data_IF_327916505316
#
_entry.id   IF_327916505316
#
_cell.length_a   1.000
_cell.length_b   1.000
_cell.length_c   1.000
_cell.angle_alpha   90.00
_cell.angle_beta   90.00
_cell.angle_gamma   90.00
#
_symmetry.space_group_name_H-M   'P 1'
#
loop_
_entity.id
_entity.type
_entity.pdbx_description
1 polymer ?
#
# COMPACT_ATOMS: atom_id res chain seq x y z
N UNK A 1 -7.19 -9.68 -6.04
CA UNK A 1 -7.93 -10.60 -5.43
C UNK A 1 -7.80 -12.29 -5.85
N UNK A 2 -7.95 -12.04 -7.25
CA UNK A 2 -7.48 -13.50 -8.16
C UNK A 2 -6.10 -14.16 -6.76
N UNK A 3 -5.14 -13.30 -7.06
CA UNK A 3 -3.71 -13.67 -6.22
C UNK A 3 -3.69 -13.75 -4.91
N UNK A 4 -4.97 -13.70 -3.94
CA UNK A 4 -5.18 -14.02 -2.53
C UNK A 4 -6.28 -14.84 -2.19
N UNK A 5 -6.76 -15.84 -2.45
CA UNK A 5 -8.14 -17.01 -2.28
C UNK A 5 -8.35 -16.12 -0.83
N UNK A 6 -7.23 -16.94 0.26
CA UNK A 6 -7.82 -16.59 1.50
C UNK A 6 -8.14 -15.56 2.30
N UNK A 7 -8.36 -14.38 1.41
CA UNK A 7 -8.76 -13.03 1.99
C UNK A 7 -10.39 -13.31 2.17
N UNK A 8 -10.55 -12.81 3.08
CA UNK A 8 -12.20 -13.36 3.50
C UNK A 8 -12.68 -12.15 3.82
N UNK A 9 -12.76 -10.87 4.11
CA UNK A 9 -13.35 -9.89 4.70
C UNK A 9 -12.20 -8.60 4.03
N UNK A 10 -13.34 -7.46 2.81
CA UNK A 10 -12.29 -6.07 3.02
C UNK A 10 -12.80 -5.23 3.69
N UNK A 11 -12.66 -4.26 4.22
CA UNK A 11 -12.63 -2.89 4.73
C UNK A 11 -12.41 -2.27 4.09
N UNK A 12 -13.40 -1.48 3.52
CA UNK A 12 -13.42 -0.29 2.85
C UNK A 12 -13.33 1.25 3.75
N UNK A 13 -12.43 1.83 3.72
CA UNK A 13 -12.08 3.68 4.61
C UNK A 13 -12.07 4.21 3.46
N UNK A 14 -13.00 5.29 3.04
CA UNK A 14 -12.79 6.13 2.20
C UNK A 14 -12.99 7.40 2.86
N UNK A 15 -12.31 9.02 2.16
CA UNK A 15 -13.00 10.11 2.64
C UNK A 15 -13.88 10.55 3.96
N UNK A 16 -15.25 9.62 3.52
CA UNK A 16 -16.05 10.19 4.49
C UNK A 16 -16.77 8.83 4.79
N UNK A 17 -17.64 8.12 5.96
CA UNK A 17 -18.55 7.15 5.92
C UNK A 17 -19.29 7.10 4.80
N UNK A 18 -19.93 8.02 4.39
CA UNK A 18 -20.88 7.85 2.91
C UNK A 18 -20.57 7.62 2.15
N UNK A 19 -19.11 8.15 1.65
CA UNK A 19 -18.04 7.88 0.51
C UNK A 19 -17.63 6.00 0.58
N UNK A 20 -17.47 5.56 1.95
CA UNK A 20 -17.05 4.21 2.18
C UNK A 20 -18.29 3.02 1.58
N UNK A 21 -19.47 3.87 2.46
CA UNK A 21 -20.96 3.20 2.41
C UNK A 21 -21.48 2.86 0.82
N UNK A 22 -20.96 4.14 0.02
CA UNK A 22 -21.61 4.31 -1.73
C UNK A 22 -20.41 3.24 -2.27
N UNK A 23 -19.12 3.49 -2.08
CA UNK A 23 -17.96 2.11 -2.88
C UNK A 23 -18.78 0.78 -2.56
N UNK A 24 -18.85 -0.12 -1.03
CA UNK A 24 -19.31 -1.19 -1.10
C UNK A 24 -20.56 -1.07 -1.39
N UNK A 25 -21.07 -0.57 -1.87
CA UNK A 25 -22.96 -0.41 -2.14
C UNK A 25 -22.57 -0.41 -3.60
N UNK A 26 -21.29 -0.10 -4.47
CA UNK A 26 -21.52 -0.50 -5.79
C UNK A 26 -21.43 -1.91 -6.80
N UNK A 27 -22.42 -2.38 -7.98
CA UNK A 27 -22.73 -3.08 -7.94
C UNK A 27 -21.57 -3.83 -8.56
N UNK A 28 -20.92 -3.15 -9.19
CA UNK A 28 -19.32 -3.11 -9.84
C UNK A 28 -18.45 -4.35 -8.62
N UNK A 29 -17.69 -3.13 -7.63
CA UNK A 29 -17.82 -3.75 -6.21
C UNK A 29 -17.48 -4.76 -5.94
N UNK A 30 -19.34 -5.08 -5.49
CA UNK A 30 -19.73 -5.89 -5.02
C UNK A 30 -19.37 -7.59 -6.23
N UNK A 31 -19.66 -7.38 -7.25
CA UNK A 31 -19.08 -8.54 -8.39
C UNK A 31 -17.51 -9.05 -8.25
N UNK A 32 -16.75 -7.94 -7.79
CA UNK A 32 -15.14 -8.17 -7.70
C UNK A 32 -14.83 -8.25 -6.33
N UNK A 33 -15.53 -8.23 -5.48
CA UNK A 33 -15.55 -8.90 -4.04
C UNK A 33 -16.00 -10.60 -4.36
N UNK A 34 -16.95 -10.65 -4.91
CA UNK A 34 -17.23 -12.31 -4.85
C UNK A 34 -18.18 -12.47 -3.68
N UNK A 35 -17.11 -13.80 -3.05
CA UNK A 35 -17.58 -14.18 -1.95
C UNK A 35 -17.49 -13.63 -0.58
N UNK A 36 -16.25 -12.49 -0.87
CA UNK A 36 -15.97 -12.22 0.37
C UNK A 36 -16.85 -10.82 1.03
N UNK A 37 -16.55 -10.80 2.18
CA UNK A 37 -17.45 -10.09 3.38
C UNK A 37 -16.96 -8.53 2.78
N UNK A 38 -17.90 -7.75 2.21
CA UNK A 38 -17.36 -5.78 1.51
C UNK A 38 -17.80 -5.49 2.29
N UNK A 39 -17.16 -4.63 3.41
CA UNK A 39 -17.55 -3.97 4.79
C UNK A 39 -16.98 -2.33 4.46
N UNK A 40 -17.99 -1.05 4.73
CA UNK A 40 -17.41 -0.16 5.09
C UNK A 40 -17.06 0.08 6.89
N UNK A 41 -16.42 0.63 6.74
CA UNK A 41 -15.47 0.67 7.90
C UNK A 41 -14.61 1.98 8.38
N UNK A 42 -13.89 2.37 9.73
CA UNK A 42 -13.38 3.53 9.75
C UNK A 42 -12.24 3.47 9.12
N UNK A 43 -11.07 4.07 9.39
CA UNK A 43 -9.68 4.23 9.52
C UNK A 43 -9.03 3.01 10.07
N UNK A 44 -9.14 3.29 11.32
CA UNK A 44 -8.74 2.29 12.00
C UNK A 44 -8.91 0.85 12.04
N UNK A 45 -9.96 0.41 12.22
CA UNK A 45 -10.67 -1.15 11.39
C UNK A 45 -9.90 -1.12 10.19
N UNK A 46 -9.93 -0.75 9.11
CA UNK A 46 -9.28 -0.78 7.77
C UNK A 46 -7.64 -0.78 7.96
N UNK A 47 -6.91 -0.44 8.84
CA UNK A 47 -5.86 -0.22 9.56
C UNK A 47 -5.05 -1.70 9.99
N UNK A 48 -6.54 -2.03 10.93
CA UNK A 48 -6.21 -2.85 11.94
C UNK A 48 -6.60 -4.23 10.96
N UNK A 49 -6.03 -4.02 9.50
CA UNK A 49 -6.15 -6.07 8.83
C UNK A 49 -5.23 -5.91 8.80
N UNK A 50 -4.71 -7.40 8.48
CA UNK A 50 -3.23 -7.86 7.77
C UNK A 50 -2.55 -7.69 6.89
N UNK A 51 -3.38 -7.25 5.99
CA UNK A 51 -3.24 -6.72 4.51
C UNK A 51 -3.62 -4.94 4.25
N UNK A 52 -2.88 -3.95 4.37
CA UNK A 52 -3.65 -2.70 4.11
C UNK A 52 -3.08 -2.43 3.15
N UNK A 53 -4.00 -1.53 2.24
CA UNK A 53 -3.56 -0.89 0.80
C UNK A 53 -4.22 0.93 0.96
N UNK A 54 -3.33 1.51 0.74
CA UNK A 54 -3.40 2.88 0.60
C UNK A 54 -3.28 3.21 -0.81
N UNK A 55 -4.62 3.82 -1.08
CA UNK A 55 -4.76 4.13 -2.78
C UNK A 55 -5.43 5.56 -2.69
N UNK A 56 -5.18 6.49 -1.83
CA UNK A 56 -5.70 7.78 -1.60
C UNK A 56 -4.25 9.02 -2.31
N UNK A 57 -5.04 9.92 -2.65
CA UNK A 57 -4.72 11.44 -3.09
C UNK A 57 -4.40 12.43 -1.87
N UNK A 58 -3.90 11.73 -0.57
CA UNK A 58 -4.06 12.50 0.44
C UNK A 58 -2.60 13.65 0.62
N UNK A 59 -2.68 14.59 1.56
CA UNK A 59 -1.46 15.16 1.74
C UNK A 59 -0.75 15.01 3.20
N UNK A 60 -2.35 14.78 3.55
CA UNK A 60 -2.38 14.44 5.10
C UNK A 60 -2.19 12.76 5.72
N UNK A 61 -1.44 12.25 6.22
CA UNK A 61 -1.31 10.74 6.71
C UNK A 61 -2.74 10.12 6.82
N UNK A 62 -3.74 9.07 6.67
CA UNK A 62 -4.71 8.62 6.89
C UNK A 62 -4.72 7.07 7.16
N UNK A 63 -3.67 6.21 7.58
CA UNK A 63 -3.42 5.21 7.88
C UNK A 63 -3.01 5.65 9.42
N UNK A 64 -3.58 4.91 9.96
CA UNK A 64 -3.39 5.39 11.49
C UNK A 64 -2.07 4.38 12.38
N UNK A 65 -0.88 4.97 12.43
CA UNK A 65 -0.07 3.56 12.81
C UNK A 65 -0.31 3.13 13.75
N UNK A 66 -1.23 3.83 15.13
CA UNK A 66 -1.53 3.18 15.85
C UNK A 66 -2.49 1.47 15.93
N UNK A 67 -3.26 1.49 15.08
CA UNK A 67 -3.59 0.53 14.49
C UNK A 67 -3.36 -0.71 13.92
N UNK A 68 -2.10 -0.48 13.25
CA UNK A 68 -1.17 -1.60 12.63
C UNK A 68 -0.80 -2.70 13.48
N UNK A 69 -1.14 -3.98 13.31
CA UNK A 69 -0.30 -5.06 14.40
C UNK A 69 0.90 -5.42 13.61
N UNK A 70 1.44 -6.02 14.20
CA UNK A 70 2.56 -7.20 14.10
C UNK A 70 1.80 -8.14 12.60
N UNK A 71 2.97 -8.03 12.36
CA UNK A 71 2.47 -8.90 10.48
C UNK A 71 1.74 -8.36 9.58
N UNK A 72 1.49 -7.28 10.00
CA UNK A 72 0.55 -6.64 9.09
C UNK A 72 1.79 -6.04 7.50
N UNK A 73 0.79 -6.30 6.12
CA UNK A 73 1.71 -5.96 4.98
C UNK A 73 1.05 -4.88 4.37
N UNK A 74 1.49 -3.33 4.42
CA UNK A 74 1.04 -1.79 4.13
C UNK A 74 1.48 -2.12 2.34
N UNK A 75 0.84 -2.15 1.60
CA UNK A 75 0.96 -1.59 0.43
C UNK A 75 0.59 0.05 0.22
N UNK A 76 1.30 0.66 -0.28
CA UNK A 76 1.09 2.72 -0.47
C UNK A 76 1.09 3.25 -1.91
N UNK A 77 0.58 3.17 -2.74
CA UNK A 77 -0.09 3.37 -4.07
C UNK A 77 -0.48 4.58 -4.95
N UNK A 78 -0.47 5.29 -4.03
CA UNK A 78 -1.90 6.52 -3.58
C UNK A 78 -1.02 7.92 -3.80
N UNK A 79 0.32 8.23 -3.14
CA UNK A 79 0.92 8.95 -3.56
C UNK A 79 2.51 9.20 -4.28
N UNK A 80 2.21 9.45 -5.24
CA UNK A 80 2.67 9.78 -6.28
C UNK A 80 3.49 11.15 -6.46
N UNK A 81 3.80 11.94 -5.41
CA UNK A 81 4.29 13.61 -5.42
C UNK A 81 4.60 13.93 -4.25
N UNK A 82 6.06 14.52 -4.56
CA UNK A 82 6.89 15.03 -3.03
C UNK A 82 6.37 16.11 -1.90
N UNK A 83 4.89 16.02 -2.12
CA UNK A 83 3.63 16.62 -1.08
C UNK A 83 2.73 15.65 -0.57
N UNK A 84 2.61 14.31 -1.28
CA UNK A 84 1.60 14.06 -0.47
C UNK A 84 2.20 12.38 0.27
N UNK A 85 1.43 12.13 0.97
CA UNK A 85 1.46 11.08 1.93
C UNK A 85 0.27 10.36 2.55
N UNK A 86 0.23 8.76 2.75
CA UNK A 86 -0.12 8.12 3.43
C UNK A 86 -0.66 8.07 4.62
N UNK A 87 0.91 7.73 5.23
CA UNK A 87 1.78 7.50 6.73
C UNK A 87 1.96 8.38 6.93
N UNK A 88 2.69 8.04 8.07
CA UNK A 88 3.35 9.19 9.38
C UNK A 88 4.55 8.53 9.08
N UNK A 89 6.05 9.04 9.63
CA UNK A 89 7.07 8.56 10.05
C UNK A 89 7.80 7.56 10.84
N UNK A 90 6.61 7.39 11.74
CA UNK A 90 6.51 6.53 13.03
C UNK A 90 6.05 4.91 12.41
N UNK A 91 5.02 5.14 11.48
CA UNK A 91 5.15 3.95 10.79
C UNK A 91 6.40 3.64 9.94
N UNK A 92 7.09 3.89 9.33
CA UNK A 92 8.40 4.22 8.31
C UNK A 92 9.13 3.46 9.78
N UNK A 93 9.19 3.84 10.45
CA UNK A 93 10.44 3.70 11.23
C UNK A 93 10.30 2.29 12.55
N UNK A 94 9.12 2.06 12.15
CA UNK A 94 8.51 0.18 13.01
C UNK A 94 8.51 -0.56 11.41
N UNK A 95 8.40 -0.21 10.26
CA UNK A 95 8.57 -1.19 9.16
C UNK A 95 9.58 -1.23 8.35
N UNK A 96 9.77 -2.56 7.78
CA UNK A 96 10.88 -2.89 6.63
C UNK A 96 10.19 -2.33 5.64
N UNK A 97 10.96 -1.23 5.21
CA UNK A 97 10.37 -0.31 3.65
C UNK A 97 10.91 -0.93 2.58
N UNK A 98 9.97 -1.40 1.72
CA UNK A 98 10.56 -1.74 0.49
C UNK A 98 10.04 -0.59 -0.72
N UNK A 99 10.30 -0.75 -2.07
CA UNK A 99 10.01 0.40 -2.84
C UNK A 99 9.72 -0.54 -4.38
N UNK A 100 9.16 0.20 -5.38
CA UNK A 100 9.28 -0.48 -6.50
C UNK A 100 10.79 -0.32 -7.30
N UNK A 101 11.27 0.76 -6.94
CA UNK A 101 13.13 1.44 -7.47
C UNK A 101 13.46 2.47 -6.35
N UNK A 102 14.33 2.09 -6.33
CA UNK A 102 15.00 3.14 -5.31
C UNK A 102 15.40 4.51 -6.28
N UNK A 103 15.89 4.52 -7.08
CA UNK A 103 15.77 5.94 -7.76
C UNK A 103 14.33 6.65 -7.92
N UNK A 104 13.52 5.90 -8.45
CA UNK A 104 11.89 6.53 -8.50
C UNK A 104 11.48 7.21 -7.15
N UNK A 105 11.51 6.35 -6.31
CA UNK A 105 11.13 6.37 -4.92
C UNK A 105 12.22 8.16 -4.12
N UNK A 106 13.41 7.86 -4.67
CA UNK A 106 13.83 9.31 -4.15
C UNK A 106 13.42 10.56 -4.82
N UNK A 107 12.79 10.56 -5.76
CA UNK A 107 12.11 11.37 -6.52
C UNK A 107 10.81 11.66 -6.34
N UNK A 108 9.69 10.29 -6.18
CA UNK A 108 8.53 10.63 -6.21
C UNK A 108 7.42 10.11 -4.69
N UNK A 109 8.52 9.62 -4.07
CA UNK A 109 7.96 8.55 -2.85
C UNK A 109 7.69 9.52 -1.62
N UNK A 110 6.41 10.95 -1.46
CA UNK A 110 6.37 11.69 -0.89
C UNK A 110 6.53 11.37 0.05
N UNK A 111 6.07 10.23 0.76
CA UNK A 111 6.19 9.86 2.43
C UNK A 111 7.24 9.44 2.98
N UNK A 112 8.53 9.17 2.37
CA UNK A 112 9.93 8.63 2.42
C UNK A 112 10.57 9.95 1.82
N UNK A 113 10.42 11.09 1.10
CA UNK A 113 11.05 12.50 0.65
C UNK A 113 10.35 13.70 2.09
N UNK A 114 9.16 13.03 2.37
CA UNK A 114 9.31 14.37 4.00
C UNK A 114 9.67 14.05 4.89
N UNK A 115 9.51 12.46 5.50
CA UNK A 115 10.73 11.78 6.61
C UNK A 115 11.85 11.97 6.48
N UNK A 116 12.20 11.97 5.18
CA UNK A 116 13.94 12.18 5.21
C UNK A 116 14.53 13.40 5.37
N UNK A 117 13.18 14.76 4.83
CA UNK A 117 13.65 15.96 4.77
C UNK A 117 13.30 16.25 6.63
N UNK A 118 12.58 15.50 6.94
CA UNK A 118 12.10 16.01 8.62
C UNK A 118 13.51 15.37 9.40
N UNK A 119 14.43 14.14 9.12
CA UNK A 119 15.25 14.16 9.18
C UNK A 119 14.78 12.40 10.47
N UNK A 120 13.76 12.53 10.31
CA UNK A 120 12.59 11.22 10.96
C UNK A 120 13.16 9.67 10.48
N UNK A 121 13.69 9.65 9.14
CA UNK A 121 13.45 8.23 8.24
C UNK A 121 15.11 8.75 7.37
N UNK A 122 15.69 7.92 6.80
CA UNK A 122 16.71 7.89 5.92
C UNK A 122 16.54 6.67 4.73
N UNK A 123 16.31 7.32 3.55
CA UNK A 123 16.03 6.52 2.39
C UNK A 123 16.99 5.20 2.31
N UNK A 124 18.32 5.45 3.57
CA UNK A 124 19.38 4.01 3.64
C UNK A 124 18.62 2.97 4.33
N UNK A 125 17.60 3.51 5.47
CA UNK A 125 16.87 2.15 5.61
C UNK A 125 15.99 1.43 4.77
N UNK A 126 15.76 2.09 3.48
CA UNK A 126 15.25 0.73 2.46
C UNK A 126 15.97 -0.20 2.49
N UNK A 127 15.02 -1.58 2.72
CA UNK A 127 15.17 -2.80 2.50
C UNK A 127 15.86 -3.31 0.75
N UNK A 128 15.01 -2.73 0.39
CA UNK A 128 15.20 -3.67 -1.18
C UNK A 128 14.07 -2.75 -1.92
N UNK A 129 14.04 -3.00 -3.11
CA UNK A 129 13.40 -3.16 -4.92
C UNK A 129 12.71 -4.13 -5.08
N UNK A 130 12.04 -3.84 -5.87
CA UNK A 130 11.04 -4.96 -6.35
C UNK A 130 11.66 -6.21 -6.95
N UNK A 131 13.06 -5.86 -7.84
CA UNK A 131 13.93 -6.72 -8.41
C UNK A 131 14.65 -7.42 -7.42
N UNK A 132 14.84 -7.00 -6.42
CA UNK A 132 15.60 -7.93 -5.35
C UNK A 132 14.32 -8.54 -4.42
N UNK A 133 13.53 -8.25 -4.68
CA UNK A 133 11.87 -8.68 -4.17
C UNK A 133 11.55 -10.37 -4.86
N UNK A 134 11.91 -9.63 -6.47
CA UNK A 134 11.27 -10.77 -7.07
C UNK A 134 12.85 -12.17 -7.15
N UNK A 135 13.61 -11.65 -6.66
CA UNK A 135 14.83 -12.36 -6.80
C UNK A 135 15.12 -13.49 -5.71
N UNK A 136 14.32 -13.20 -4.76
CA UNK A 136 14.26 -13.32 -3.46
C UNK A 136 15.69 -13.31 -2.45
N UNK A 137 16.45 -12.11 -3.01
CA UNK A 137 17.73 -11.37 -1.89
C UNK A 137 16.89 -10.73 -1.03
N UNK A 138 15.97 -10.34 -0.85
CA UNK A 138 15.33 -9.75 0.17
C UNK A 138 13.91 -9.64 0.05
N UNK A 139 12.92 -9.43 1.82
CA UNK A 139 12.15 -10.02 2.21
C UNK A 139 11.40 -9.89 3.70
N UNK A 140 10.52 -9.98 3.67
CA UNK A 140 9.68 -10.54 5.03
C UNK A 140 11.02 -11.82 5.61
N UNK A 141 11.34 -11.41 7.17
CA UNK A 141 11.76 -12.56 7.72
C UNK A 141 11.12 -12.99 8.96
N UNK A 142 10.57 -12.24 9.23
CA UNK A 142 9.66 -12.66 10.35
C UNK A 142 8.09 -12.77 9.97
N UNK A 143 7.19 -13.69 10.64
CA UNK A 143 5.94 -13.61 11.11
C UNK A 143 5.03 -12.13 11.45
N UNK A 144 5.61 -12.05 12.63
CA UNK A 144 5.48 -10.81 12.85
C UNK A 144 6.01 -9.53 12.70
N UNK A 145 6.78 -9.22 11.54
CA UNK A 145 7.67 -8.05 11.24
C UNK A 145 6.12 -6.96 10.07
N UNK A 146 6.15 -6.10 10.61
CA UNK A 146 5.43 -4.87 9.63
C UNK A 146 6.33 -5.01 8.16
N UNK A 147 5.67 -5.01 7.17
CA UNK A 147 6.34 -4.95 6.25
C UNK A 147 5.79 -3.26 5.28
N UNK A 148 6.07 -2.65 4.73
CA UNK A 148 5.86 -2.05 4.10
C UNK A 148 6.29 -1.56 2.10
N UNK A 149 5.62 -1.91 1.85
CA UNK A 149 5.77 -2.08 0.28
C UNK A 149 5.18 -0.13 -0.79
N UNK A 150 6.03 0.66 -0.84
CA UNK A 150 6.18 2.15 -1.47
C UNK A 150 6.23 1.59 -2.76
N UNK A 151 5.47 1.92 -3.48
CA UNK A 151 4.99 2.48 -5.03
C UNK A 151 4.92 3.64 -5.48
N UNK A 152 5.47 4.25 -6.45
CA UNK A 152 5.20 5.44 -7.16
C UNK A 152 4.81 5.01 -8.78
N UNK A 153 5.18 3.82 -9.45
CA UNK A 153 4.57 3.34 -10.63
C UNK A 153 6.05 3.55 -11.54
N UNK A 154 5.68 2.40 -12.26
CA UNK A 154 6.94 2.21 -13.50
C UNK A 154 6.62 2.08 -14.62
N UNK A 155 6.77 2.91 -15.66
CA UNK A 155 6.36 2.61 -16.84
C UNK A 155 6.31 1.11 -17.30
N UNK A 156 7.34 0.55 -16.91
CA UNK A 156 7.75 -0.92 -17.61
C UNK A 156 6.36 -1.78 -17.14
N UNK A 157 5.38 -1.35 -16.11
CA UNK A 157 4.38 -2.32 -15.97
C UNK A 157 2.88 -1.50 -16.25
N UNK A 158 3.23 -0.56 -17.34
CA UNK A 158 2.06 -0.29 -18.23
C UNK A 158 2.42 -1.21 -19.86
N UNK A 159 3.54 -1.43 -19.88
CA UNK A 159 3.62 -2.19 -20.92
C UNK A 159 3.67 -3.58 -20.98
N UNK A 160 4.02 -4.22 -19.53
CA UNK A 160 3.87 -5.55 -18.97
C UNK A 160 2.29 -5.48 -19.11
N UNK A 161 0.97 -5.07 -18.73
CA UNK A 161 -0.08 -4.87 -18.47
C UNK A 161 -0.87 -4.97 -20.25
N UNK A 162 -0.22 -3.89 -20.61
CA UNK A 162 -0.67 -4.26 -22.09
C UNK A 162 0.05 -5.09 -23.24
N UNK A 163 0.79 -5.89 -22.68
CA UNK A 163 1.42 -7.44 -23.42
C UNK A 163 0.31 -8.34 -23.02
N UNK A 164 -0.20 -8.42 -21.59
CA UNK A 164 -0.77 -9.78 -21.12
C UNK A 164 -1.95 -9.39 -21.78
N UNK A 165 -2.72 -8.41 -21.66
CA UNK A 165 -4.23 -8.15 -22.44
C UNK A 165 -4.05 -8.29 -23.79
N UNK A 166 -3.33 -7.71 -24.62
CA UNK A 166 -3.14 -8.38 -25.71
C UNK A 166 -2.67 -9.89 -26.08
N UNK A 167 -2.06 -10.78 -25.44
CA UNK A 167 -1.95 -11.95 -25.32
C UNK A 167 -3.24 -13.44 -25.16
N UNK A 168 -3.97 -12.36 -23.79
CA UNK A 168 -4.92 -13.05 -23.57
C UNK A 168 -6.31 -13.25 -24.11
N UNK A 169 -6.10 -11.91 -25.07
CA UNK A 169 -7.41 -12.01 -26.18
C UNK A 169 -6.87 -12.50 -27.61
#
# INVERSE_FOLDING_TARGET
>A
LVVRPAIEQIVVSGRTPESSAAFVADPWVVDLAGSRALVAGTPEEAASSELVCGCTSSTDPVVPTAAIQPGTHVGLVGSYSTARREVTPDLLAKATVFVDDRGAAADEAGELILAARSGDWSFDAVAGDLTELCLGTTGRTSDDEITLFKSVGLAVWDLIVADTVVRTN
#
